data_IF_365830409901
#
_entry.id   IF_365830409901
#
_cell.length_a   1.000
_cell.length_b   1.000
_cell.length_c   1.000
_cell.angle_alpha   90.00
_cell.angle_beta   90.00
_cell.angle_gamma   90.00
#
_symmetry.space_group_name_H-M   'P 1'
#
loop_
_entity.id
_entity.type
_entity.pdbx_description
1 polymer ?
#
# COMPACT_ATOMS: atom_id res chain seq x y z
N UNK A 1 33.61 0.81 -1.04
CA UNK A 1 32.33 0.46 -0.92
C UNK A 1 32.03 0.06 -0.27
N UNK A 2 31.44 0.27 0.73
CA UNK A 2 30.32 -0.77 1.35
C UNK A 2 29.14 -0.81 0.54
N UNK A 3 29.05 -2.32 0.27
CA UNK A 3 27.42 -3.03 -1.00
C UNK A 3 26.13 -3.08 0.19
N UNK A 4 26.57 -2.82 1.66
CA UNK A 4 25.20 -3.04 2.37
C UNK A 4 24.54 -1.96 2.24
N UNK A 5 24.92 -0.98 2.23
CA UNK A 5 24.14 0.36 1.95
C UNK A 5 22.82 0.38 0.63
N UNK A 6 22.94 -1.20 -0.01
CA UNK A 6 22.01 -1.66 -1.18
C UNK A 6 21.32 -2.54 -0.51
N UNK A 7 21.04 -2.91 0.28
CA UNK A 7 20.07 -4.46 1.35
C UNK A 7 18.79 -3.71 1.54
N UNK A 8 18.02 -3.47 0.37
CA UNK A 8 16.65 -3.67 -0.03
C UNK A 8 15.85 -4.32 1.02
N UNK A 9 16.28 -5.55 1.36
CA UNK A 9 15.62 -6.88 1.63
C UNK A 9 15.56 -6.73 3.13
N UNK A 10 16.18 -6.23 3.85
CA UNK A 10 16.34 -6.04 5.10
C UNK A 10 15.63 -4.21 5.59
N UNK A 11 15.92 -3.02 4.66
CA UNK A 11 14.93 -2.04 4.86
C UNK A 11 13.92 -2.31 4.22
N UNK A 12 13.29 -3.32 3.38
CA UNK A 12 11.92 -3.42 3.46
C UNK A 12 11.08 -3.93 4.35
N UNK A 13 11.63 -4.69 5.46
CA UNK A 13 10.66 -5.08 6.58
C UNK A 13 10.80 -3.67 7.61
N UNK A 14 11.22 -3.22 7.72
CA UNK A 14 11.31 -1.75 8.49
C UNK A 14 9.90 -0.68 8.00
N UNK A 15 9.61 -0.80 7.12
CA UNK A 15 8.35 -0.29 6.07
C UNK A 15 8.73 1.13 6.06
N UNK A 16 8.00 2.13 5.36
CA UNK A 16 8.23 3.05 4.78
C UNK A 16 6.65 3.71 4.52
N UNK A 17 6.91 4.91 4.81
CA UNK A 17 5.62 6.21 4.54
C UNK A 17 5.27 6.71 3.50
N UNK A 18 4.24 5.94 3.06
CA UNK A 18 3.75 6.17 2.12
C UNK A 18 2.76 7.10 1.96
N UNK A 19 2.60 8.83 1.52
CA UNK A 19 2.08 9.69 1.37
C UNK A 19 0.72 9.37 0.54
N UNK A 20 -0.74 9.27 0.84
CA UNK A 20 -1.55 9.22 0.18
C UNK A 20 -1.75 10.24 -0.75
N UNK A 21 -2.50 10.30 -1.91
CA UNK A 21 -3.25 11.31 -2.39
C UNK A 21 -4.57 11.42 -2.99
N UNK A 22 -5.07 12.20 -3.35
CA UNK A 22 -6.58 12.36 -4.02
C UNK A 22 -6.64 11.06 -4.85
N UNK A 23 -7.79 10.45 -4.91
CA UNK A 23 -7.60 9.43 -6.00
C UNK A 23 -7.65 9.66 -7.60
N UNK A 24 -8.90 10.66 -7.83
CA UNK A 24 -8.80 11.29 -9.00
C UNK A 24 -7.70 12.64 -9.81
N UNK A 25 -7.00 12.98 -8.58
CA UNK A 25 -5.91 14.41 -8.91
C UNK A 25 -4.71 14.08 -8.49
N UNK A 26 -4.32 12.94 -7.88
CA UNK A 26 -3.19 12.37 -7.22
C UNK A 26 -2.56 13.51 -6.92
N UNK A 27 -2.99 14.68 -6.20
CA UNK A 27 -2.72 16.15 -4.85
C UNK A 27 -2.65 15.20 -4.02
N UNK A 28 -1.49 15.56 -3.11
CA UNK A 28 -1.03 14.78 -1.53
C UNK A 28 -2.09 15.25 -0.93
N UNK A 29 -2.49 14.26 -0.15
CA UNK A 29 -3.90 14.78 1.23
C UNK A 29 -2.91 15.34 2.51
N UNK A 30 -3.54 15.63 3.27
CA UNK A 30 -3.28 16.00 4.72
C UNK A 30 -4.37 15.75 5.50
N UNK A 31 -4.52 16.09 6.93
CA UNK A 31 -5.33 16.06 7.57
C UNK A 31 -5.70 17.83 8.27
N UNK A 32 -6.17 17.85 7.23
CA UNK A 32 -6.66 19.32 6.92
C UNK A 32 -8.51 19.27 6.87
N UNK A 33 -9.18 19.57 7.71
CA UNK A 33 -10.27 19.59 7.34
C UNK A 33 -11.23 20.91 6.43
N UNK A 34 -10.10 21.89 6.40
CA UNK A 34 -10.63 23.16 5.61
C UNK A 34 -10.47 22.96 4.29
N UNK A 35 -9.59 22.22 3.90
CA UNK A 35 -8.95 21.39 2.51
C UNK A 35 -7.71 20.32 2.44
N UNK A 36 -8.41 19.10 2.34
CA UNK A 36 -7.33 18.01 2.59
C UNK A 36 -6.30 17.87 1.66
N UNK A 37 -6.20 19.04 0.66
CA UNK A 37 -4.87 18.93 -0.41
C UNK A 37 -4.11 20.15 -0.23
N UNK A 38 -4.21 20.68 0.96
CA UNK A 38 -3.24 21.96 1.22
C UNK A 38 -2.46 21.05 2.39
N UNK A 39 -1.22 21.67 2.51
CA UNK A 39 0.26 21.12 3.61
C UNK A 39 -0.10 21.60 4.68
N UNK A 40 -0.05 21.38 5.66
CA UNK A 40 -0.70 21.60 6.92
C UNK A 40 0.62 21.28 7.61
N UNK A 41 1.61 20.87 7.05
CA UNK A 41 2.60 19.85 7.65
C UNK A 41 1.80 18.64 8.33
N UNK A 42 0.72 17.86 8.19
CA UNK A 42 0.15 16.48 8.55
C UNK A 42 0.12 16.08 7.58
N UNK A 43 1.07 15.43 6.47
CA UNK A 43 0.67 14.25 5.88
C UNK A 43 -0.23 13.21 6.14
N UNK A 44 -0.86 12.59 5.51
CA UNK A 44 -2.13 11.19 5.67
C UNK A 44 -0.58 10.39 4.82
N UNK A 45 -0.15 9.86 5.82
CA UNK A 45 0.69 8.32 5.49
C UNK A 45 0.00 7.06 5.71
N UNK A 46 0.44 6.03 5.00
CA UNK A 46 0.17 4.66 4.81
C UNK A 46 1.42 4.23 5.72
N UNK A 47 1.81 3.37 6.52
CA UNK A 47 3.38 2.84 6.97
C UNK A 47 3.22 1.60 6.42
N UNK A 48 4.12 1.20 5.22
CA UNK A 48 3.41 -0.32 4.73
C UNK A 48 5.00 -0.74 4.36
N UNK A 49 4.93 -1.68 4.28
CA UNK A 49 6.66 -3.40 3.89
C UNK A 49 6.34 -2.95 2.57
N UNK A 50 8.06 -3.09 2.37
CA UNK A 50 8.60 -3.88 0.66
C UNK A 50 8.07 -4.69 0.27
N UNK A 51 7.75 -4.77 -1.08
CA UNK A 51 7.71 -6.10 -1.82
C UNK A 51 8.50 -7.07 -1.69
N UNK A 52 10.46 -6.78 -1.08
CA UNK A 52 11.20 -7.13 -1.07
C UNK A 52 11.47 -7.71 0.12
N UNK A 53 10.44 -7.65 1.24
CA UNK A 53 10.74 -7.85 2.84
C UNK A 53 10.52 -9.23 2.67
N UNK A 54 11.30 -10.43 3.56
CA UNK A 54 10.85 -11.56 4.27
C UNK A 54 9.83 -11.94 4.61
N UNK A 55 8.86 -11.21 5.11
CA UNK A 55 7.77 -11.32 5.39
C UNK A 55 6.24 -11.25 4.55
N UNK A 56 6.63 -9.96 3.68
CA UNK A 56 5.89 -10.26 2.35
C UNK A 56 6.12 -11.13 1.63
N UNK A 57 6.93 -11.79 1.54
CA UNK A 57 7.20 -12.75 0.97
C UNK A 57 6.92 -14.06 0.97
N UNK A 58 7.14 -14.73 2.65
CA UNK A 58 6.00 -15.69 2.91
C UNK A 58 5.01 -15.47 2.90
N UNK A 59 4.20 -14.37 2.74
CA UNK A 59 2.48 -14.22 2.69
C UNK A 59 2.08 -14.23 1.68
N UNK A 60 3.16 -14.29 0.46
CA UNK A 60 2.68 -14.14 -0.92
C UNK A 60 2.46 -15.43 -1.28
N UNK A 61 3.90 -16.45 -0.64
CA UNK A 61 4.07 -17.85 -1.01
C UNK A 61 2.57 -18.84 -0.19
N UNK A 62 2.23 -18.26 0.79
CA UNK A 62 1.41 -18.91 1.32
C UNK A 62 -0.14 -18.90 0.65
N UNK A 63 -0.19 -17.43 0.26
CA UNK A 63 -1.54 -16.87 -0.46
C UNK A 63 -1.52 -17.95 -2.23
N UNK A 64 -0.05 -17.86 -2.32
CA UNK A 64 0.12 -18.83 -3.94
C UNK A 64 -0.34 -20.29 -3.89
N UNK A 65 -0.04 -20.49 -2.72
CA UNK A 65 0.15 -22.17 -2.02
C UNK A 65 -1.47 -22.61 -2.00
N UNK A 66 -2.30 -21.08 -1.36
CA UNK A 66 -3.69 -21.85 -0.96
C UNK A 66 -4.59 -21.32 -1.90
N UNK A 67 -4.17 -20.84 -2.55
CA UNK A 67 -5.12 -20.81 -4.16
C UNK A 67 -5.41 -21.45 -5.37
N UNK A 68 -3.52 -22.43 -5.29
CA UNK A 68 -3.29 -23.17 -5.85
C UNK A 68 -4.31 -24.78 -5.34
N UNK A 69 -4.28 -24.92 -3.91
CA UNK A 69 -5.37 -25.62 -3.50
C UNK A 69 -6.67 -25.42 -3.49
N UNK A 70 -7.16 -24.37 -4.32
CA UNK A 70 -8.86 -24.04 -4.20
C UNK A 70 -9.32 -24.12 -5.65
N UNK A 71 -8.03 -24.42 -6.59
CA UNK A 71 -8.32 -24.21 -8.34
C UNK A 71 -8.80 -25.23 -8.54
N UNK A 72 -10.23 -25.97 -7.64
CA UNK A 72 -11.49 -26.87 -8.23
C UNK A 72 -12.77 -26.10 -9.19
N UNK A 73 -13.05 -24.52 -9.00
CA UNK A 73 -13.99 -23.98 -9.53
C UNK A 73 -13.97 -22.43 -9.73
N UNK A 74 -14.52 -22.46 -11.02
CA UNK A 74 -14.71 -21.06 -11.25
C UNK A 74 -13.59 -19.97 -11.81
N UNK A 75 -13.29 -20.17 -13.58
CA UNK A 75 -12.58 -19.24 -13.86
C UNK A 75 -12.93 -18.43 -15.20
N UNK A 76 -14.34 -18.30 -14.54
CA UNK A 76 -15.06 -16.96 -15.92
C UNK A 76 -15.36 -15.61 -14.93
N UNK A 77 -15.42 -15.66 -13.43
CA UNK A 77 -15.27 -14.00 -13.03
C UNK A 77 -14.09 -13.67 -12.22
N UNK A 78 -12.98 -13.87 -12.77
CA UNK A 78 -11.48 -13.70 -12.49
C UNK A 78 -11.38 -11.85 -12.82
N UNK A 79 -11.59 -11.38 -14.13
CA UNK A 79 -10.89 -10.73 -14.93
C UNK A 79 -11.89 -9.69 -14.55
N UNK A 80 -12.89 -9.38 -14.17
CA UNK A 80 -13.21 -7.91 -13.71
C UNK A 80 -12.14 -6.98 -12.58
N UNK A 81 -12.10 -5.59 -13.06
CA UNK A 81 -11.49 -4.86 -12.57
C UNK A 81 -12.11 -4.84 -10.56
N UNK A 82 -13.23 -5.09 -10.22
CA UNK A 82 -13.42 -5.50 -9.25
C UNK A 82 -12.91 -6.56 -8.82
N UNK A 83 -12.74 -7.94 -9.14
CA UNK A 83 -11.89 -8.74 -8.59
C UNK A 83 -10.03 -8.53 -8.58
N UNK A 84 -9.77 -7.89 -9.58
CA UNK A 84 -8.32 -7.09 -9.67
C UNK A 84 -8.42 -6.00 -8.15
N UNK A 85 -9.41 -5.18 -8.04
CA UNK A 85 -8.91 -4.66 -6.80
C UNK A 85 -9.11 -5.12 -5.62
N UNK A 86 -10.30 -6.35 -5.41
CA UNK A 86 -10.31 -7.18 -4.11
C UNK A 86 -8.81 -8.03 -3.66
N UNK A 87 -8.64 -8.84 -4.80
CA UNK A 87 -7.16 -9.02 -5.15
C UNK A 87 -6.04 -8.50 -4.32
N UNK A 88 -5.97 -7.24 -5.20
CA UNK A 88 -4.71 -6.46 -4.40
C UNK A 88 -5.21 -5.71 -3.32
N UNK A 89 -6.53 -5.30 -2.97
CA UNK A 89 -6.45 -5.20 -1.43
C UNK A 89 -6.36 -6.36 -0.25
N UNK A 90 -6.85 -7.73 -0.68
CA UNK A 90 -5.79 -8.63 0.22
C UNK A 90 -4.53 -8.75 -0.31
N UNK A 91 -3.45 -8.60 -1.16
CA UNK A 91 -2.71 -8.62 -1.29
C UNK A 91 -1.81 -7.11 -0.42
N UNK A 92 -2.33 -6.28 -0.41
CA UNK A 92 -1.75 -5.03 0.26
C UNK A 92 -2.36 -4.92 2.06
N UNK A 93 -3.07 -5.35 2.53
CA UNK A 93 -3.60 -5.57 3.94
C UNK A 93 -2.28 -5.58 5.27
N UNK A 94 -2.14 -7.42 4.74
CA UNK A 94 -1.07 -7.56 5.73
C UNK A 94 0.35 -7.00 5.21
N UNK A 95 0.46 -5.91 5.12
CA UNK A 95 1.64 -4.94 4.56
C UNK A 95 1.54 -3.55 5.01
N UNK A 96 0.38 -3.77 5.47
CA UNK A 96 0.09 -2.27 6.45
C UNK A 96 0.87 -2.45 7.99
N UNK A 97 1.73 -1.77 8.41
CA UNK A 97 1.92 -1.39 9.53
C UNK A 97 0.79 -0.46 10.82
N UNK A 98 0.20 0.66 9.65
CA UNK A 98 -0.24 1.50 10.65
C UNK A 98 -0.49 3.06 9.69
N UNK A 99 -0.70 3.75 10.29
CA UNK A 99 -1.48 4.62 9.62
C UNK A 99 -0.92 6.31 10.47
N UNK A 100 -0.69 7.24 9.66
CA UNK A 100 -0.24 8.96 10.55
C UNK A 100 -1.15 9.58 9.59
N UNK A 101 -2.02 10.47 10.61
CA UNK A 101 -2.98 11.53 10.24
C UNK A 101 -3.92 10.91 9.67
N UNK A 102 -4.24 10.17 9.07
CA UNK A 102 -5.56 9.02 8.99
C UNK A 102 -6.38 9.12 10.19
N UNK A 103 -7.98 9.12 9.54
CA UNK A 103 -8.80 9.04 10.82
C UNK A 103 -9.92 8.05 10.17
N UNK A 104 -10.53 7.41 10.96
CA UNK A 104 -11.72 6.74 10.42
C UNK A 104 -12.63 7.50 11.44
N UNK A 105 -13.87 8.70 11.00
CA UNK A 105 -14.57 9.25 11.39
C UNK A 105 -14.05 10.17 12.82
N UNK A 106 -13.98 10.01 14.19
CA UNK A 106 -13.26 10.41 15.58
C UNK A 106 -12.10 9.80 15.55
N UNK A 107 -11.89 8.21 15.71
CA UNK A 107 -10.73 7.86 15.96
C UNK A 107 -9.73 7.98 15.08
N UNK A 108 -8.39 7.93 14.90
CA UNK A 108 -7.34 7.54 14.70
C UNK A 108 -7.24 5.76 13.53
N UNK A 109 -7.35 5.84 12.52
CA UNK A 109 -7.04 4.59 12.16
C UNK A 109 -5.53 3.84 12.63
N UNK A 110 -6.34 2.40 12.77
CA UNK A 110 -4.93 1.07 13.12
C UNK A 110 -4.95 0.32 12.20
N UNK A 111 -3.88 -0.25 11.84
CA UNK A 111 -3.49 -1.41 11.08
C UNK A 111 -4.52 -2.53 10.61
N UNK A 112 -5.50 -2.47 11.80
CA UNK A 112 -7.02 -3.48 11.47
C UNK A 112 -8.19 -2.51 10.72
N UNK A 113 -7.87 -1.19 10.33
CA UNK A 113 -8.41 -0.52 9.58
C UNK A 113 -8.00 -0.01 7.97
N UNK A 114 -6.87 -1.27 7.47
CA UNK A 114 -6.12 -1.34 6.18
C UNK A 114 -7.60 -1.46 5.25
N UNK A 115 -8.06 -2.30 5.27
CA UNK A 115 -9.39 -3.24 4.39
C UNK A 115 -10.16 -2.20 4.34
N UNK A 116 -10.36 -1.47 5.60
CA UNK A 116 -11.21 -0.34 5.18
C UNK A 116 -10.86 1.21 4.31
N UNK A 117 -9.65 0.96 4.38
CA UNK A 117 -8.98 2.41 3.69
C UNK A 117 -9.28 2.10 2.30
N UNK A 118 -8.85 0.95 2.02
CA UNK A 118 -8.61 0.35 0.48
C UNK A 118 -10.01 0.25 -0.02
N UNK A 119 -11.01 0.01 0.31
CA UNK A 119 -12.19 0.21 0.02
C UNK A 119 -13.19 1.16 0.16
N UNK A 120 -12.47 2.12 0.13
CA UNK A 120 -12.88 4.16 0.64
C UNK A 120 -13.06 4.02 -1.73
N UNK A 121 -12.31 4.07 -2.37
CA UNK A 121 -12.51 3.71 -3.89
C UNK A 121 -11.45 2.30 -4.50
N UNK A 122 -12.58 2.58 -5.83
CA UNK A 122 -12.07 1.03 -6.36
C UNK A 122 -11.20 1.82 -7.45
N UNK A 123 -10.74 0.58 -8.13
CA UNK A 123 -9.36 0.70 -9.09
C UNK A 123 -10.50 0.88 -10.22
N UNK A 124 -10.15 2.19 -11.59
CA UNK A 124 -11.03 2.28 -12.26
C UNK A 124 -9.82 1.95 -13.65
N UNK A 125 -10.64 2.43 -14.59
CA UNK A 125 -9.89 2.50 -15.93
C UNK A 125 -9.33 3.87 -16.20
N UNK A 126 -9.17 4.94 -15.67
CA UNK A 126 -9.22 6.17 -15.84
C UNK A 126 -7.77 6.57 -15.88
N UNK A 127 -6.91 7.08 -16.96
CA UNK A 127 -5.47 7.43 -16.60
C UNK A 127 -5.72 8.92 -16.05
N UNK A 128 -4.05 7.95 -15.11
CA UNK A 128 -3.67 9.52 -14.32
C UNK A 128 -4.75 9.55 -12.60
N UNK A 129 -5.82 8.68 -12.62
CA UNK A 129 -6.45 8.23 -11.63
C UNK A 129 -5.56 6.91 -10.68
N UNK A 130 -5.67 6.62 -9.78
CA UNK A 130 -4.78 5.86 -8.64
C UNK A 130 -6.01 5.60 -7.38
N UNK A 131 -6.61 4.44 -6.93
CA UNK A 131 -6.86 4.17 -5.99
C UNK A 131 -5.71 4.10 -4.40
N UNK A 132 -6.21 3.55 -3.94
CA UNK A 132 -5.21 4.38 -2.44
C UNK A 132 -5.14 2.71 -2.10
N UNK A 133 -5.57 1.45 -3.03
CA UNK A 133 -5.19 0.18 -2.75
C UNK A 133 -4.06 0.43 -4.32
N UNK A 134 -3.53 1.04 -5.36
CA UNK A 134 -2.65 1.33 -5.83
C UNK A 134 -1.81 1.75 -5.60
N UNK A 135 -2.21 3.09 -5.59
CA UNK A 135 -0.85 4.06 -4.52
C UNK A 135 -0.14 3.01 -3.86
N UNK A 136 -0.38 2.16 -2.71
CA UNK A 136 -0.12 1.69 -2.22
C UNK A 136 0.97 0.67 -2.17
N UNK A 137 0.19 -0.30 -3.22
CA UNK A 137 1.00 -1.40 -3.77
C UNK A 137 2.16 -0.54 -4.93
N UNK A 138 2.33 0.63 -5.80
CA UNK A 138 3.17 1.04 -6.12
C UNK A 138 4.36 1.52 -5.42
N UNK A 139 3.63 2.29 -4.49
CA UNK A 139 5.09 2.33 -3.40
C UNK A 139 5.60 0.98 -3.34
N UNK A 140 4.94 0.31 -2.34
CA UNK A 140 5.21 -1.02 -2.37
C UNK A 140 6.10 -1.76 -3.28
N UNK A 141 6.58 -1.99 -4.56
CA UNK A 141 6.87 -2.15 -5.43
C UNK A 141 8.36 -1.61 -5.55
N UNK A 142 7.59 0.09 -5.50
CA UNK A 142 9.18 0.73 -5.88
C UNK A 142 10.49 0.66 -4.85
N UNK A 143 11.41 0.10 -5.54
CA UNK A 143 12.70 0.16 -5.24
C UNK A 143 13.12 0.91 -4.21
N UNK A 144 12.94 2.67 -4.62
CA UNK A 144 13.68 4.04 -3.78
C UNK A 144 13.25 4.02 -2.53
N UNK A 145 12.24 3.33 -2.12
CA UNK A 145 11.56 3.25 -0.98
C UNK A 145 11.93 2.71 0.19
N UNK A 146 12.87 1.61 -0.41
CA UNK A 146 13.24 0.91 0.58
C UNK A 146 15.03 0.73 0.85
N UNK A 147 15.82 1.91 -0.01
CA UNK A 147 16.89 1.86 -0.40
C UNK A 147 17.26 2.83 0.58
N UNK A 148 16.71 3.10 1.69
CA UNK A 148 16.96 3.95 2.72
C UNK A 148 18.16 3.80 3.61
N UNK A 149 18.74 2.69 3.05
CA UNK A 149 20.37 2.65 4.30
C UNK A 149 21.28 3.22 3.03
N UNK A 150 21.04 3.86 2.21
CA UNK A 150 22.35 4.73 1.66
C UNK A 150 21.91 5.98 2.47
N UNK A 151 22.65 6.04 3.54
CA UNK A 151 23.12 7.64 3.69
C UNK A 151 23.99 8.35 2.88
N UNK A 152 23.11 8.85 2.51
CA UNK A 152 23.94 9.93 1.25
C UNK A 152 24.00 11.39 2.15
N UNK A 153 24.97 11.01 2.80
CA UNK A 153 25.69 12.11 2.66
C UNK A 153 25.72 13.57 1.43
#
# INVERSE_FOLDING_TARGET
MDFNQFDSVSAAERGADCHLKHPATLRPLFDNPDDPTVDNGKPCLVVVLGAEAPSVRAASRARQKARAEADDEKADDENTLEAVHERMVEAMVPRVLGFKNVRKGKAPATKADAAWLFGLNRMNAQEGEMSFAEQVAAFSAKRGNYLGNASAD
#
